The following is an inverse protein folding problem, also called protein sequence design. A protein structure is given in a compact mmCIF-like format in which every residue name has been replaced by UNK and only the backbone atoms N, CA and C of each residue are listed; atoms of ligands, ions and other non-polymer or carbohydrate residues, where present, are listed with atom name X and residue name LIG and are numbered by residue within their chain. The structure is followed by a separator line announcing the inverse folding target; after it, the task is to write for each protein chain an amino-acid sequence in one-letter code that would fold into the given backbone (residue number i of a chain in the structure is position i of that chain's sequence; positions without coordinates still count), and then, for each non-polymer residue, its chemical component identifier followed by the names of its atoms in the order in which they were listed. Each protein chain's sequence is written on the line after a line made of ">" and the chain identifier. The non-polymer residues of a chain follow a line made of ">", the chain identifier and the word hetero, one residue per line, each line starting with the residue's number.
data_IF_813448128051
#
_entry.id   IF_813448128051
#
_cell.length_a   1.000
_cell.length_b   1.000
_cell.length_c   1.000
_cell.angle_alpha   90.00
_cell.angle_beta   90.00
_cell.angle_gamma   90.00
#
_symmetry.space_group_name_H-M   'P 1'
#
loop_
_entity.id
_entity.type
_entity.pdbx_description
1 polymer ?
#
# COMPACT_ATOMS: atom_id res chain seq x y z
N UNK A 1 -5.72 -2.82 11.76
CA UNK A 1 -4.91 -1.70 11.61
C UNK A 1 -5.57 -0.63 11.58
N UNK A 2 -4.83 1.11 11.65
CA UNK A 2 -5.15 2.05 12.16
C UNK A 2 -4.17 2.39 11.55
N UNK A 3 -4.50 3.93 10.28
CA UNK A 3 -3.50 4.72 9.72
C UNK A 3 -3.98 6.05 9.93
N UNK A 4 -3.31 6.97 9.93
CA UNK A 4 -3.58 8.05 9.67
C UNK A 4 -2.42 8.81 7.98
N UNK A 5 -3.60 8.88 6.75
CA UNK A 5 -3.02 8.91 5.82
C UNK A 5 -4.35 9.08 4.60
N UNK A 6 -3.32 9.16 3.45
CA UNK A 6 -4.89 8.90 2.55
C UNK A 6 -4.97 7.09 1.34
N UNK A 7 -5.93 7.00 1.31
CA UNK A 7 -7.25 5.71 0.68
C UNK A 7 -7.30 5.12 1.95
N UNK A 8 -8.73 5.23 1.59
CA UNK A 8 -9.70 4.38 2.38
C UNK A 8 -9.67 2.41 1.64
N UNK A 9 -9.68 2.45 0.14
CA UNK A 9 -9.62 1.36 -0.43
C UNK A 9 -7.67 1.22 -0.52
N UNK A 10 -7.75 1.69 -1.70
CA UNK A 10 -6.61 2.02 -2.72
C UNK A 10 -6.09 3.94 -2.47
N UNK A 11 -5.05 3.91 -2.64
CA UNK A 11 -4.40 5.20 -3.33
C UNK A 11 -2.97 4.85 -3.62
N UNK A 12 -2.76 5.45 -4.76
CA UNK A 12 -1.11 5.78 -5.45
C UNK A 12 -0.93 7.02 -5.94
N UNK A 13 -0.12 7.89 -6.25
CA UNK A 13 0.26 8.79 -6.33
C UNK A 13 0.08 9.68 -7.49
N UNK A 14 -0.05 8.98 -8.53
CA UNK A 14 -0.84 9.51 -9.28
C UNK A 14 -2.27 10.00 -9.21
N UNK A 15 -3.12 9.50 -8.43
CA UNK A 15 -4.40 9.73 -7.99
C UNK A 15 -4.27 9.75 -6.59
N UNK A 16 -2.99 10.46 -5.99
CA UNK A 16 -3.62 10.61 -4.32
C UNK A 16 -4.51 11.96 -4.25
N UNK A 17 -5.33 13.09 -5.32
CA UNK A 17 -6.67 13.57 -5.15
C UNK A 17 -7.55 13.08 -4.85
N UNK A 18 -7.91 11.91 -5.49
CA UNK A 18 -8.28 11.23 -5.10
C UNK A 18 -9.31 10.56 -3.83
N UNK A 19 -8.02 10.66 -2.65
CA UNK A 19 -8.55 10.48 -1.15
C UNK A 19 -7.89 11.42 -0.51
N UNK A 20 -8.79 11.50 0.31
CA UNK A 20 -8.67 12.23 1.29
C UNK A 20 -7.97 11.80 2.54
N UNK A 21 -6.69 12.72 3.17
CA UNK A 21 -6.13 12.41 4.28
C UNK A 21 -7.21 12.60 6.02
N UNK A 22 -6.78 11.08 6.31
CA UNK A 22 -7.94 10.92 7.54
C UNK A 22 -7.37 9.61 8.57
N UNK A 23 -8.09 9.56 9.57
CA UNK A 23 -7.79 8.23 10.14
C UNK A 23 -8.84 7.04 9.93
N UNK A 24 -7.85 6.44 9.15
CA UNK A 24 -9.02 5.04 8.78
C UNK A 24 -8.74 4.14 9.54
N UNK A 25 -9.09 3.28 10.02
CA UNK A 25 -9.61 1.63 11.00
C UNK A 25 -9.92 0.94 10.02
N UNK A 26 -9.42 -0.63 10.03
CA UNK A 26 -9.92 -1.49 9.24
C UNK A 26 -9.57 -3.16 9.57
N UNK A 27 -9.75 -4.06 9.27
CA UNK A 27 -9.55 -5.28 8.80
C UNK A 27 -7.84 -5.31 7.76
N UNK A 28 -6.84 -6.46 7.92
CA UNK A 28 -6.31 -6.48 6.98
C UNK A 28 -7.43 -7.39 5.15
N UNK A 29 -8.18 -8.05 5.99
CA UNK A 29 -8.50 -8.68 5.03
C UNK A 29 -9.43 -7.73 3.76
N UNK A 30 -9.81 -6.62 4.51
CA UNK A 30 -10.44 -6.05 3.74
C UNK A 30 -10.07 -4.98 2.69
N UNK A 31 -8.81 -4.78 3.14
CA UNK A 31 -8.01 -3.71 1.77
C UNK A 31 -7.60 -4.05 0.56
N UNK A 32 -8.13 -5.69 0.22
CA UNK A 32 -7.73 -6.16 -1.18
C UNK A 32 -8.52 -5.79 -1.92
N UNK A 33 -8.60 -4.96 -3.18
CA UNK A 33 -9.28 -4.93 -4.48
C UNK A 33 -9.58 -6.20 -4.87
N UNK A 34 -10.30 -6.52 -5.02
CA UNK A 34 -10.60 -7.75 -5.84
C UNK A 34 -10.79 -7.55 -7.55
N UNK A 35 -9.18 -7.30 -8.40
CA UNK A 35 -8.98 -7.31 -9.71
C UNK A 35 -9.37 -8.73 -10.15
N UNK A 36 -9.93 -8.39 -11.59
CA UNK A 36 -10.50 -10.03 -12.30
C UNK A 36 -9.34 -10.65 -13.00
N UNK A 37 -7.80 -10.36 -12.53
CA UNK A 37 -6.75 -10.60 -12.81
C UNK A 37 -5.91 -9.82 -11.58
N UNK A 38 -5.25 -11.03 -10.98
CA UNK A 38 -4.64 -10.32 -9.44
C UNK A 38 -3.42 -9.62 -9.99
N UNK A 39 -3.70 -8.84 -9.21
CA UNK A 39 -2.30 -7.68 -9.22
C UNK A 39 -1.81 -7.08 -7.86
N UNK A 40 -1.19 -6.08 -7.74
CA UNK A 40 -0.64 -5.03 -7.02
C UNK A 40 -1.49 -3.94 -6.50
N UNK A 41 -2.73 -4.20 -5.56
CA UNK A 41 -3.44 -3.39 -4.78
C UNK A 41 -3.31 -3.08 -3.58
N UNK A 42 -4.29 -1.72 -3.06
CA UNK A 42 -4.34 -2.04 -1.22
C UNK A 42 -3.66 -1.03 -1.13
N UNK A 43 -2.94 -0.23 -1.78
CA UNK A 43 -1.55 0.97 -1.36
C UNK A 43 -1.93 1.80 -0.48
N UNK A 44 -1.54 2.55 0.45
CA UNK A 44 -1.91 3.82 1.21
C UNK A 44 -0.77 4.64 0.87
N UNK A 45 -1.09 6.20 0.51
CA UNK A 45 -0.06 7.37 0.53
C UNK A 45 -0.21 8.22 1.58
N UNK A 46 0.71 8.80 1.96
CA UNK A 46 0.94 10.06 2.78
C UNK A 46 0.59 9.44 3.98
N UNK A 47 1.37 8.78 4.48
CA UNK A 47 1.03 7.96 5.59
C UNK A 47 1.87 8.74 6.89
N UNK A 48 1.13 9.30 8.23
CA UNK A 48 2.03 9.98 8.93
C UNK A 48 2.39 8.35 10.05
N UNK A 49 1.54 7.80 10.48
CA UNK A 49 1.55 6.86 11.28
C UNK A 49 0.57 5.69 10.82
N UNK A 50 0.71 4.01 10.92
CA UNK A 50 0.41 2.99 10.72
C UNK A 50 0.83 1.97 12.29
N UNK A 51 -0.80 1.92 12.88
CA UNK A 51 -0.64 0.67 13.72
C UNK A 51 -1.49 -0.56 13.20
N UNK A 52 -0.93 -1.41 14.07
CA UNK A 52 -1.14 -3.25 13.77
C UNK A 52 -1.21 -3.45 15.01
N UNK A 53 -2.30 -3.88 15.24
CA UNK A 53 -2.93 -4.55 16.67
C UNK A 53 -3.79 -6.27 16.11
N UNK A 54 -2.95 -6.88 17.57
CA UNK A 54 -4.06 -7.81 17.88
C UNK A 54 -5.31 -7.88 18.53
N UNK A 55 -6.46 -8.73 19.00
CA UNK A 55 -7.58 -8.38 19.14
C UNK A 55 -7.14 -8.88 20.56
N UNK A 56 -6.30 -8.45 21.36
CA UNK A 56 -5.49 -8.05 22.66
C UNK A 56 -4.71 -6.57 23.00
N UNK A 57 -4.86 -5.62 21.91
CA UNK A 57 -4.34 -4.35 21.38
C UNK A 57 -3.41 -4.40 21.47
N UNK A 58 -2.69 -5.69 21.40
CA UNK A 58 -1.01 -5.40 21.62
C UNK A 58 -0.80 -5.42 19.73
N UNK A 59 0.20 -4.96 19.52
CA UNK A 59 0.91 -4.56 17.95
C UNK A 59 2.32 -3.49 18.10
N UNK A 60 2.17 -3.32 17.10
CA UNK A 60 3.55 -2.17 16.26
C UNK A 60 2.92 -1.19 15.81
N UNK A 61 3.25 0.35 16.05
CA UNK A 61 2.79 1.53 15.31
C UNK A 61 4.29 1.81 14.45
N UNK A 62 4.37 2.14 13.60
CA UNK A 62 5.50 2.64 12.48
C UNK A 62 5.02 4.25 12.14
N UNK A 63 6.05 5.23 12.09
CA UNK A 63 5.70 6.13 12.07
C UNK A 63 6.87 7.17 11.00
N UNK A 64 6.22 7.62 10.15
CA UNK A 64 7.46 7.89 8.86
C UNK A 64 7.71 9.48 9.07
N UNK A 65 8.50 9.71 8.69
CA UNK A 65 9.03 11.19 8.57
C UNK A 65 9.53 11.36 7.29
N UNK A 66 8.91 12.60 6.39
CA UNK A 66 7.66 12.86 6.94
C UNK A 66 6.53 11.88 7.03
N UNK A 67 6.17 11.37 5.93
CA UNK A 67 5.44 10.27 5.96
C UNK A 67 6.05 8.86 4.63
N UNK A 68 5.26 8.23 4.55
CA UNK A 68 5.64 7.12 3.84
C UNK A 68 4.35 6.06 3.27
N UNK A 69 4.53 5.77 2.27
CA UNK A 69 3.66 4.95 1.92
C UNK A 69 3.42 3.12 2.43
N UNK A 70 2.61 2.56 2.73
CA UNK A 70 2.26 1.10 3.12
C UNK A 70 1.43 0.18 2.00
N UNK A 71 1.65 -1.00 1.83
CA UNK A 71 0.63 -2.05 1.16
C UNK A 71 1.05 -2.95 2.50
N UNK A 72 -0.35 -3.73 2.96
CA UNK A 72 -0.42 -4.79 3.78
C UNK A 72 -1.70 -5.73 3.31
N UNK A 73 -1.26 -6.97 3.50
CA UNK A 73 -1.81 -8.08 2.98
C UNK A 73 -1.77 -9.44 3.40
N UNK A 74 -2.85 -10.35 2.93
CA UNK A 74 -2.38 -11.98 3.51
C UNK A 74 -2.01 -12.59 2.34
N UNK A 75 -1.31 -12.22 1.46
CA UNK A 75 -0.94 -12.76 0.16
C UNK A 75 0.41 -12.07 -0.16
N UNK A 76 1.10 -13.39 -0.48
CA UNK A 76 2.64 -13.51 -0.76
C UNK A 76 2.50 -12.34 -2.35
N UNK A 77 3.31 -11.18 -2.92
CA UNK A 77 3.37 -10.47 -3.83
C UNK A 77 3.37 -11.45 -5.24
N UNK A 78 5.04 -12.03 -5.30
CA UNK A 78 5.13 -13.00 -6.24
C UNK A 78 3.73 -13.96 -6.48
N UNK A 79 3.35 -14.64 -5.46
CA UNK A 79 1.72 -15.45 -5.71
C UNK A 79 1.31 -14.87 -6.25
N UNK A 80 0.64 -13.41 -6.43
CA UNK A 80 -0.16 -12.75 -7.16
C UNK A 80 0.15 -12.05 -8.21
N UNK A 81 1.33 -12.26 -8.29
CA UNK A 81 1.94 -11.57 -9.80
C UNK A 81 2.03 -12.96 -10.77
N UNK A 82 1.79 -13.98 -10.36
CA UNK A 82 1.80 -15.13 -11.23
C UNK A 82 0.33 -15.66 -11.46
N UNK A 83 -0.56 -15.35 -10.09
CA UNK A 83 -1.53 -15.80 -10.86
C UNK A 83 -2.52 -15.29 -12.35
N UNK A 84 -3.19 -15.84 -12.58
CA UNK A 84 -4.06 -15.65 -13.69
C UNK A 84 -5.95 -15.79 -13.25
N UNK A 85 -6.02 -16.12 -11.99
CA UNK A 85 -7.10 -15.50 -11.07
C UNK A 85 -6.82 -15.47 -9.63
N UNK A 86 -8.05 -14.98 -9.27
CA UNK A 86 -7.87 -14.58 -7.98
C UNK A 86 -7.75 -15.98 -7.14
N UNK A 87 -8.89 -16.86 -7.82
CA UNK A 87 -9.00 -18.30 -6.49
C UNK A 87 -7.73 -18.97 -6.79
N UNK A 88 -6.76 -18.80 -7.62
CA UNK A 88 -5.13 -19.04 -7.61
C UNK A 88 -4.69 -18.65 -6.36
N UNK A 89 -4.93 -17.28 -6.00
CA UNK A 89 -3.74 -16.85 -4.95
C UNK A 89 -4.21 -17.06 -3.51
N UNK A 90 -3.77 -18.07 -3.06
CA UNK A 90 -3.79 -18.62 -1.42
C UNK A 90 -3.36 -17.68 -0.15
N UNK A 91 -4.32 -17.26 0.54
CA UNK A 91 -3.44 -16.77 1.78
C UNK A 91 -2.71 -17.19 2.47
N UNK A 92 -1.72 -16.30 3.20
CA UNK A 92 -0.32 -17.23 4.06
C UNK A 92 -1.17 -16.86 5.21
N UNK A 93 -0.93 -17.59 6.19
CA UNK A 93 -0.97 -17.72 7.71
C UNK A 93 0.04 -16.60 8.49
N UNK A 94 0.47 -15.37 7.95
CA UNK A 94 0.88 -14.56 8.21
C UNK A 94 0.79 -13.25 7.58
N UNK A 95 0.79 -11.94 7.94
CA UNK A 95 0.81 -10.63 7.20
C UNK A 95 2.17 -10.22 6.56
N UNK A 96 2.13 -10.03 5.23
CA UNK A 96 3.19 -9.11 4.61
C UNK A 96 2.63 -7.53 3.99
N UNK A 97 3.42 -6.96 5.08
CA UNK A 97 3.85 -5.24 5.41
C UNK A 97 4.91 -4.86 4.22
N UNK A 98 4.22 -4.15 3.73
CA UNK A 98 5.67 -3.45 2.91
C UNK A 98 5.64 -1.64 3.33
N UNK A 99 6.59 -1.36 4.20
CA UNK A 99 6.72 -0.03 4.08
C UNK A 99 7.58 0.60 3.36
N UNK A 100 6.79 1.35 2.08
CA UNK A 100 7.30 2.03 0.99
C UNK A 100 8.15 3.82 0.87
N UNK A 101 8.85 4.01 0.31
CA UNK A 101 9.05 5.32 0.38
C UNK A 101 8.09 5.67 -0.58
N UNK A 102 8.13 5.34 -1.71
CA UNK A 102 7.31 6.03 -3.07
C UNK A 102 7.26 5.39 -3.79
N UNK A 103 6.20 4.80 -4.63
CA UNK A 103 5.93 4.03 -5.70
C UNK A 103 5.31 4.68 -6.56
N UNK A 104 5.89 4.65 -8.17
CA UNK A 104 5.20 5.38 -9.37
C UNK A 104 3.95 5.23 -9.10
N UNK A 105 3.59 6.29 -10.39
CA UNK A 105 1.85 6.04 -10.42
C UNK A 105 1.92 5.33 -11.22
N UNK A 106 0.60 4.55 -11.43
CA UNK A 106 -0.03 3.09 -11.83
C UNK A 106 -1.17 3.36 -13.05
N UNK A 107 -1.73 4.71 -13.11
CA UNK A 107 -2.31 5.11 -14.42
C UNK A 107 -1.87 5.74 -15.39
N UNK A 108 -2.01 5.27 -16.60
CA UNK A 108 -1.55 6.09 -18.21
C UNK A 108 -2.71 7.31 -18.60
N UNK A 109 -3.07 7.91 -19.49
CA UNK A 109 -4.02 8.68 -19.89
C UNK A 109 -5.16 7.47 -20.81
N UNK A 110 -4.57 6.37 -21.13
CA UNK A 110 -5.35 5.22 -21.72
C UNK A 110 -5.05 3.96 -20.99
N UNK A 111 -6.27 2.55 -21.86
CA UNK A 111 -6.07 1.25 -20.81
C UNK A 111 -4.53 0.51 -22.18
N UNK A 112 -3.87 1.01 -23.22
CA UNK A 112 -3.31 0.65 -24.02
C UNK A 112 -1.88 0.87 -23.90
N UNK A 113 -1.22 0.73 -22.68
CA UNK A 113 -0.16 0.49 -22.09
C UNK A 113 0.60 2.31 -22.02
N UNK A 114 -0.11 3.16 -21.73
CA UNK A 114 0.49 4.63 -21.63
C UNK A 114 1.00 4.41 -20.12
N UNK A 115 2.42 4.89 -20.17
CA UNK A 115 2.87 5.32 -18.90
C UNK A 115 2.08 6.21 -18.40
N UNK A 116 2.64 6.43 -16.55
CA UNK A 116 2.29 7.50 -15.54
C UNK A 116 3.03 8.65 -16.72
N UNK A 117 2.30 9.94 -16.18
CA UNK A 117 2.98 11.12 -16.59
C UNK A 117 4.22 11.53 -15.69
N UNK A 118 5.04 11.89 -16.41
CA UNK A 118 6.34 12.37 -15.53
C UNK A 118 6.82 12.70 -14.69
N UNK A 119 5.63 13.24 -13.69
CA UNK A 119 6.03 13.97 -13.05
C UNK A 119 5.91 12.68 -11.67
N UNK A 120 5.01 11.32 -12.05
CA UNK A 120 4.69 10.06 -11.28
C UNK A 120 5.69 9.16 -11.25
N UNK A 121 6.60 9.29 -12.20
CA UNK A 121 7.82 8.34 -12.55
C UNK A 121 9.02 8.67 -11.70
N UNK A 122 9.43 7.73 -11.10
CA UNK A 122 10.49 7.81 -10.06
C UNK A 122 11.89 7.63 -11.11
N UNK A 123 12.84 9.12 -10.76
CA UNK A 123 13.73 8.60 -11.48
C UNK A 123 14.64 7.79 -11.20
N UNK A 124 15.30 7.05 -12.07
CA UNK A 124 16.23 5.84 -11.55
C UNK A 124 17.50 6.59 -11.41
N UNK A 125 17.86 7.38 -11.45
CA UNK A 125 19.55 7.91 -11.18
C UNK A 125 19.15 9.07 -10.32
N UNK A 126 18.08 8.85 -8.94
CA UNK A 126 17.81 9.35 -8.03
C UNK A 126 18.37 8.35 -6.56
N UNK A 127 19.02 9.04 -5.63
CA UNK A 127 18.89 8.17 -4.04
C UNK A 127 17.55 8.70 -3.70
N UNK A 128 16.78 7.44 -2.97
CA UNK A 128 15.94 7.85 -2.60
C UNK A 128 16.06 7.44 -0.94
N UNK A 129 15.43 8.35 0.23
CA UNK A 129 15.85 7.69 1.56
C UNK A 129 14.72 7.86 2.19
N UNK A 130 14.24 6.96 2.82
CA UNK A 130 13.21 6.54 3.95
C UNK A 130 13.62 6.66 5.18
N UNK A 131 13.00 7.54 5.96
CA UNK A 131 13.26 7.45 7.28
C UNK A 131 12.02 6.87 8.20
N UNK A 132 11.81 5.91 9.03
CA UNK A 132 10.61 5.27 9.86
C UNK A 132 10.97 5.08 11.09
N UNK A 133 10.04 5.28 12.34
CA UNK A 133 10.64 4.44 13.77
C UNK A 133 9.33 3.18 14.00
N UNK A 134 9.55 1.96 14.45
CA UNK A 134 8.86 0.94 14.94
C UNK A 134 8.76 0.98 16.40
N UNK A 135 7.39 1.14 17.07
CA UNK A 135 7.30 0.74 18.61
C UNK A 135 6.58 -0.30 18.65
N UNK A 136 6.43 -0.95 19.57
CA UNK A 136 5.98 -1.62 20.43
C UNK A 136 4.61 -0.77 21.14
N UNK A 137 3.57 -1.46 21.00
CA UNK A 137 2.01 -0.86 21.14
C UNK A 137 1.60 -1.84 22.14
#
# INVERSE_FOLDING_TARGET
>A
ITYYGRGEIENYWDKYKSAKINLYEDTVTDKMVNYLQPQENGAKTDVRYLEIKNEKGQGIKISGSPTFEFNISKYHPEDVEVADHTYKVKPMNAIVLRVIYKQMGVGGDDSWQALPHSEYILNPNKIYTLTYEIKTI
#
